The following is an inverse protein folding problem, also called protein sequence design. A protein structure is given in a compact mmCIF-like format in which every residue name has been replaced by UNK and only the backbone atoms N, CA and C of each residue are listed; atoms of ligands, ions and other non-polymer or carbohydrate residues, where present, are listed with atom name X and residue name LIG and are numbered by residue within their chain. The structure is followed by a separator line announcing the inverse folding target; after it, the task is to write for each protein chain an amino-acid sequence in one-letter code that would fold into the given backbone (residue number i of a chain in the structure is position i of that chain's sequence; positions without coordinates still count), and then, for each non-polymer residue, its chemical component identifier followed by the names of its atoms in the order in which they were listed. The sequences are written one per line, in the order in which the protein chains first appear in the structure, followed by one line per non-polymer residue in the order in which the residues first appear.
data_IF_523207391882
#
_entry.id   IF_523207391882
#
_cell.length_a   1.000
_cell.length_b   1.000
_cell.length_c   1.000
_cell.angle_alpha   90.00
_cell.angle_beta   90.00
_cell.angle_gamma   90.00
#
_symmetry.space_group_name_H-M   'P 1'
#
loop_
_entity.id
_entity.type
_entity.pdbx_description
1 polymer ?
#
# COMPACT_ATOMS: atom_id res chain seq x y z
N UNK A 1 -0.32 4.66 -15.80
CA UNK A 1 -1.10 4.99 -14.61
C UNK A 1 -0.67 4.93 -13.65
N UNK A 2 -0.08 6.30 -12.42
CA UNK A 2 0.44 6.03 -11.56
C UNK A 2 -0.89 6.57 -10.25
N UNK A 3 -0.27 6.89 -9.48
CA UNK A 3 -0.71 7.50 -8.06
C UNK A 3 -1.55 8.83 -8.61
N UNK A 4 -2.63 9.15 -8.05
CA UNK A 4 -3.37 10.80 -8.45
C UNK A 4 -2.61 11.45 -7.29
N UNK A 5 -1.87 12.38 -7.73
CA UNK A 5 -1.43 13.34 -6.71
C UNK A 5 -2.20 13.61 -5.38
N UNK A 6 -3.35 14.35 -5.74
CA UNK A 6 -4.23 14.46 -4.72
C UNK A 6 -4.17 12.95 -3.54
N UNK A 7 -4.44 13.46 -2.32
CA UNK A 7 -4.45 12.49 -1.43
C UNK A 7 -3.35 11.62 -1.04
N UNK A 8 -2.41 11.60 -1.63
CA UNK A 8 -1.48 10.60 -2.01
C UNK A 8 -0.32 11.35 -0.96
N UNK A 9 0.58 10.68 -0.30
CA UNK A 9 1.58 11.09 0.78
C UNK A 9 2.85 10.21 0.45
N UNK A 10 3.55 10.95 1.06
CA UNK A 10 5.28 10.50 0.87
C UNK A 10 5.77 9.87 2.11
N UNK A 11 6.80 8.99 1.80
CA UNK A 11 7.21 8.07 2.54
C UNK A 11 8.70 7.50 2.32
N UNK A 12 9.81 7.33 3.33
CA UNK A 12 11.42 6.88 2.79
C UNK A 12 11.28 6.04 3.59
N UNK A 13 11.86 4.70 3.59
CA UNK A 13 11.48 3.23 3.77
C UNK A 13 12.78 2.62 3.27
N UNK A 14 14.01 2.20 4.64
CA UNK A 14 14.75 1.98 4.03
C UNK A 14 16.21 2.99 3.06
N UNK A 15 15.88 4.03 2.81
CA UNK A 15 16.57 4.90 2.21
C UNK A 15 15.77 5.02 0.53
N UNK A 16 14.59 3.91 0.29
CA UNK A 16 13.97 4.41 -0.64
C UNK A 16 12.67 5.35 -0.78
N UNK A 17 11.97 6.22 -1.63
CA UNK A 17 11.07 7.19 -1.51
C UNK A 17 9.84 6.33 -2.37
N UNK A 18 8.51 6.34 -1.52
CA UNK A 18 7.73 5.97 -1.74
C UNK A 18 6.54 6.82 -2.07
N UNK A 19 5.62 6.52 -2.76
CA UNK A 19 4.28 7.38 -2.25
C UNK A 19 2.99 6.19 -2.20
N UNK A 20 2.01 7.02 -1.00
CA UNK A 20 1.11 6.26 -1.06
C UNK A 20 -0.26 7.28 -0.85
N UNK A 21 -1.29 6.00 -0.91
CA UNK A 21 -2.62 6.62 -0.94
C UNK A 21 -3.54 5.11 -0.22
N UNK A 22 -4.21 5.91 0.78
CA UNK A 22 -5.43 5.03 0.85
C UNK A 22 -6.58 5.08 -0.03
N UNK A 23 -7.09 3.92 -0.90
CA UNK A 23 -7.62 3.38 -1.61
C UNK A 23 -9.17 3.31 -0.70
N UNK A 24 -10.33 4.32 -1.00
CA UNK A 24 -11.94 3.88 -0.98
C UNK A 24 -12.17 3.37 -1.92
N UNK A 25 -11.82 1.87 -2.09
CA UNK A 25 -12.68 1.43 -3.16
C UNK A 25 -13.12 0.07 -2.52
N UNK A 26 -14.52 -0.04 -1.62
CA UNK A 26 -15.08 -1.16 -1.87
C UNK A 26 -15.39 -2.09 -2.90
N UNK A 27 -13.95 -3.04 -3.78
CA UNK A 27 -14.46 -3.70 -4.61
C UNK A 27 -15.36 -5.13 -4.33
N UNK A 28 -16.38 -4.91 -4.86
CA UNK A 28 -17.22 -6.32 -4.12
C UNK A 28 -16.74 -7.34 -3.54
N UNK A 29 -15.71 -8.21 -4.28
CA UNK A 29 -14.77 -9.39 -3.46
C UNK A 29 -14.23 -8.81 -1.86
N UNK A 30 -14.33 -7.91 -1.66
CA UNK A 30 -13.71 -7.86 -0.18
C UNK A 30 -14.85 -7.73 0.72
N UNK A 31 -16.01 -7.24 0.90
CA UNK A 31 -16.88 -7.59 1.58
C UNK A 31 -17.40 -8.83 2.27
N UNK A 32 -16.61 -10.49 1.67
CA UNK A 32 -16.45 -11.77 2.03
C UNK A 32 -15.68 -11.65 2.67
N UNK A 33 -14.10 -10.56 2.95
CA UNK A 33 -12.99 -10.63 4.01
C UNK A 33 -12.91 -10.32 5.01
N UNK A 34 -14.02 -8.83 5.42
CA UNK A 34 -13.90 -8.29 6.26
C UNK A 34 -12.54 -6.89 5.93
N UNK A 35 -11.83 -7.13 5.29
CA UNK A 35 -10.87 -5.87 4.55
C UNK A 35 -11.22 -4.85 4.48
N UNK A 36 -11.57 -3.70 5.08
CA UNK A 36 -11.62 -2.60 4.79
C UNK A 36 -11.70 -1.57 4.16
N UNK A 37 -9.98 -1.47 4.28
CA UNK A 37 -9.33 -0.81 3.52
C UNK A 37 -8.15 -1.12 2.64
N UNK A 38 -7.94 -0.39 1.79
CA UNK A 38 -6.78 -0.66 0.53
C UNK A 38 -6.06 0.20 0.17
N UNK A 39 -4.58 0.32 0.86
CA UNK A 39 -3.44 1.37 0.62
C UNK A 39 -2.87 0.75 -0.55
N UNK A 40 -2.26 1.71 -1.46
CA UNK A 40 -1.58 1.36 -2.58
C UNK A 40 -0.35 2.59 -2.09
N UNK A 41 0.63 1.46 -2.62
CA UNK A 41 2.59 2.26 -2.48
C UNK A 41 2.75 2.02 -4.18
N UNK A 42 3.59 2.76 -4.33
CA UNK A 42 4.47 2.95 -5.47
C UNK A 42 5.57 3.49 -5.32
N UNK A 43 6.56 3.28 -6.12
CA UNK A 43 7.86 4.01 -6.22
C UNK A 43 7.88 5.45 -6.18
N UNK A 44 8.47 6.37 -5.87
CA UNK A 44 8.46 7.55 -6.39
C UNK A 44 9.19 7.96 -7.13
N UNK A 45 10.42 7.48 -7.43
CA UNK A 45 11.33 7.74 -8.54
C UNK A 45 11.53 6.85 -9.55
N UNK A 46 10.67 5.43 -9.31
CA UNK A 46 10.78 4.59 -10.83
C UNK A 46 9.69 4.15 -10.54
N UNK A 47 9.46 3.80 -11.67
CA UNK A 47 8.05 3.39 -12.55
C UNK A 47 7.97 1.43 -12.34
N UNK A 48 7.85 0.65 -11.33
CA UNK A 48 7.67 -0.62 -11.22
C UNK A 48 6.66 -1.07 -10.52
N UNK A 49 6.62 -2.04 -9.62
CA UNK A 49 5.56 -2.61 -9.69
C UNK A 49 4.73 -2.18 -8.51
N UNK A 50 2.98 -1.85 -8.31
CA UNK A 50 2.59 -1.42 -6.98
C UNK A 50 2.68 -2.45 -6.11
N UNK A 51 2.44 -2.09 -4.72
CA UNK A 51 1.88 -2.97 -3.64
C UNK A 51 0.58 -2.26 -3.20
N UNK A 52 -0.26 -3.17 -2.88
CA UNK A 52 -1.76 -3.12 -2.84
C UNK A 52 -1.32 -3.46 -1.25
N UNK A 53 -1.68 -3.13 -0.37
CA UNK A 53 -1.60 -3.73 1.67
C UNK A 53 -3.63 -3.38 1.38
N UNK A 54 -3.73 -4.71 1.77
CA UNK A 54 -5.34 -4.91 2.47
C UNK A 54 -5.08 -5.45 3.86
N UNK A 55 -6.10 -4.60 4.59
CA UNK A 55 -6.02 -4.18 5.95
C UNK A 55 -7.50 -4.31 6.50
N UNK A 56 -7.28 -5.16 7.87
CA UNK A 56 -8.66 -5.11 8.71
C UNK A 56 -9.62 -4.23 9.40
N UNK A 57 -8.28 -2.94 9.32
CA UNK A 57 -8.58 -1.61 10.00
C UNK A 57 -9.53 -0.86 9.72
N UNK A 58 -10.65 -0.74 10.79
CA UNK A 58 -11.80 -0.06 10.56
C UNK A 58 -11.88 1.29 10.07
N UNK A 59 -12.54 1.72 9.24
CA UNK A 59 -12.04 2.38 7.67
C UNK A 59 -12.26 4.66 8.41
N UNK A 60 -11.11 4.08 9.37
CA UNK A 60 -10.92 5.73 10.12
C UNK A 60 -9.78 5.68 9.49
N UNK A 61 -9.56 6.85 8.19
CA UNK A 61 -8.03 7.40 7.61
C UNK A 61 -7.42 7.64 8.68
N UNK A 62 -7.86 8.18 9.70
CA UNK A 62 -6.96 8.55 10.72
C UNK A 62 -5.98 7.55 11.59
N UNK A 63 -6.08 6.30 10.97
CA UNK A 63 -6.25 5.34 11.93
C UNK A 63 -4.76 4.41 11.17
N UNK A 64 -4.53 4.77 10.15
CA UNK A 64 -3.34 4.02 9.51
C UNK A 64 -2.33 5.06 9.64
N UNK A 65 -1.13 5.19 10.23
CA UNK A 65 0.18 6.04 10.74
C UNK A 65 1.20 5.68 9.17
N UNK A 66 2.06 6.67 8.88
CA UNK A 66 3.39 6.53 8.25
C UNK A 66 4.42 5.13 8.75
N UNK A 67 4.43 5.26 10.02
CA UNK A 67 4.94 4.25 10.92
C UNK A 67 4.68 2.49 10.33
N UNK A 68 3.04 2.81 10.32
CA UNK A 68 2.89 1.14 9.88
C UNK A 68 2.97 1.04 8.82
N UNK A 69 2.70 1.91 8.30
CA UNK A 69 3.18 1.90 6.46
C UNK A 69 4.80 1.17 5.89
N UNK A 70 5.65 2.35 6.65
CA UNK A 70 6.80 1.69 6.60
C UNK A 70 6.94 0.36 7.14
N UNK A 71 6.29 -0.39 8.48
CA UNK A 71 6.37 -1.26 8.74
C UNK A 71 5.92 -2.74 7.63
N UNK A 72 4.76 -2.41 7.18
CA UNK A 72 4.16 -3.22 5.86
C UNK A 72 5.00 -3.36 4.65
N UNK A 73 5.54 -2.28 3.98
CA UNK A 73 6.52 -1.96 3.03
C UNK A 73 7.67 -2.88 3.42
N UNK A 74 8.56 -3.13 4.56
CA UNK A 74 9.04 -3.67 4.94
C UNK A 74 8.86 -4.76 4.93
N UNK A 75 7.67 -5.33 5.43
CA UNK A 75 6.98 -6.79 5.35
C UNK A 75 7.13 -7.30 3.62
N UNK A 76 6.14 -6.50 2.65
CA UNK A 76 6.51 -6.80 1.68
C UNK A 76 7.57 -7.28 0.85
N UNK A 77 8.66 -6.19 1.19
CA UNK A 77 10.07 -6.53 0.52
C UNK A 77 10.42 -7.93 0.74
N UNK A 78 10.47 -8.44 1.99
CA UNK A 78 10.61 -9.20 2.80
C UNK A 78 9.91 -10.37 2.27
N UNK A 79 8.50 -10.29 1.78
CA UNK A 79 7.58 -11.78 1.08
C UNK A 79 7.94 -11.63 -0.38
N UNK A 80 9.16 -10.95 -0.91
CA UNK A 80 9.40 -11.13 -2.53
C UNK A 80 8.72 -10.09 -3.01
N UNK A 81 8.09 -8.71 -2.42
CA UNK A 81 7.89 -7.54 -3.76
C UNK A 81 8.38 -7.08 -4.14
N UNK A 82 9.19 -6.64 -5.55
CA UNK A 82 10.33 -5.96 -5.74
C UNK A 82 9.55 -4.49 -6.15
N UNK A 83 9.64 -3.51 -5.68
CA UNK A 83 9.40 -2.45 -5.78
C UNK A 83 9.43 -1.79 -7.30
N UNK A 84 10.84 -1.75 -7.77
CA UNK A 84 11.79 -1.26 -9.28
C UNK A 84 11.24 -2.26 -10.71
N UNK A 85 10.87 -3.43 -10.04
CA UNK A 85 10.61 -4.47 -11.15
C UNK A 85 9.23 -4.47 -11.66
N UNK A 86 9.10 -3.55 -12.75
CA UNK A 86 7.96 -4.01 -13.47
C UNK A 86 7.59 -5.15 -13.59
N UNK A 87 6.06 -5.39 -13.22
CA UNK A 87 4.89 -6.29 -12.86
C UNK A 87 3.77 -6.19 -12.30
N UNK A 88 3.32 -7.34 -12.05
CA UNK A 88 1.89 -7.09 -11.46
C UNK A 88 1.55 -6.59 -9.72
N UNK A 89 0.77 -5.95 -9.84
CA UNK A 89 0.64 -5.55 -8.30
C UNK A 89 0.89 -6.41 -7.35
N UNK A 90 1.28 -6.29 -6.42
CA UNK A 90 2.06 -7.12 -5.33
C UNK A 90 0.87 -7.34 -4.25
N UNK A 91 -0.24 -8.01 -4.27
CA UNK A 91 -1.06 -7.65 -2.53
C UNK A 91 -1.01 -8.32 -1.13
N UNK A 92 -0.58 -7.58 -0.43
CA UNK A 92 -0.35 -8.11 0.95
C UNK A 92 -1.19 -8.03 2.15
N UNK A 93 -1.61 -9.07 2.75
CA UNK A 93 -2.63 -8.74 3.43
C UNK A 93 -1.95 -8.22 5.09
N UNK A 94 -2.33 -7.59 5.59
CA UNK A 94 -2.09 -7.62 7.20
C UNK A 94 -3.05 -7.51 7.88
N UNK A 95 -3.43 -8.51 9.00
CA UNK A 95 -4.21 -8.16 10.03
C UNK A 95 -3.73 -7.58 11.35
N UNK A 96 -4.48 -6.34 11.84
CA UNK A 96 -3.92 -5.93 13.20
C UNK A 96 -3.76 -6.18 14.51
#
# INVERSE_FOLDING_TARGET
MGIPKKGSRKITVDSENFIWLIRRKETYSQACFGMGLNIAVEHAEESGSKLVILTDKINKLQSVTPIEVSSWINQAIKAGWEPKKSGKPFEFIVSS
#
